data_IF_196932197401
#
_entry.id   IF_196932197401
#
_cell.length_a   1.000
_cell.length_b   1.000
_cell.length_c   1.000
_cell.angle_alpha   90.00
_cell.angle_beta   90.00
_cell.angle_gamma   90.00
#
_symmetry.space_group_name_H-M   'P 1'
#
loop_
_entity.id
_entity.type
_entity.pdbx_description
1 polymer ?
#
# COMPACT_ATOMS: atom_id res chain seq x y z
N UNK A 1 -1.30 -17.50 -3.69
CA UNK A 1 -0.65 -15.92 -3.99
C UNK A 1 -2.05 -15.14 -4.05
N UNK A 2 -2.05 -14.17 -2.87
CA UNK A 2 -2.96 -12.94 -2.80
C UNK A 2 -3.06 -11.90 -4.40
N UNK A 3 -4.26 -11.49 -4.89
CA UNK A 3 -4.62 -11.44 -5.86
C UNK A 3 -4.03 -9.81 -6.20
N UNK A 4 -3.84 -9.09 -5.15
CA UNK A 4 -3.29 -7.26 -5.01
C UNK A 4 -2.15 -7.51 -4.92
N UNK A 5 -1.10 -8.68 -4.44
CA UNK A 5 0.40 -8.34 -4.24
C UNK A 5 0.84 -9.56 -5.75
N UNK A 6 -0.35 -9.89 -6.53
CA UNK A 6 0.42 -10.17 -8.22
C UNK A 6 0.05 -8.90 -8.62
N UNK A 7 -0.72 -7.78 -8.66
CA UNK A 7 0.03 -6.51 -9.50
C UNK A 7 0.71 -5.87 -8.95
N UNK A 8 1.07 -5.98 -7.70
CA UNK A 8 2.47 -5.44 -7.05
C UNK A 8 3.20 -5.68 -8.08
N UNK A 9 3.66 -7.65 -7.75
CA UNK A 9 4.65 -7.88 -8.61
C UNK A 9 5.01 -7.91 -10.00
N UNK A 10 3.91 -7.20 -10.62
CA UNK A 10 3.86 -7.22 -12.07
C UNK A 10 4.21 -5.77 -12.07
N UNK A 11 3.54 -5.00 -11.52
CA UNK A 11 4.07 -3.42 -11.77
C UNK A 11 5.93 -3.26 -11.34
N UNK A 12 6.22 -3.84 -10.11
CA UNK A 12 8.01 -4.63 -9.45
C UNK A 12 8.56 -5.08 -11.25
N UNK A 13 8.36 -5.74 -11.82
CA UNK A 13 8.99 -6.69 -12.68
C UNK A 13 8.61 -5.28 -14.00
N UNK A 14 7.74 -4.73 -14.22
CA UNK A 14 7.80 -3.33 -15.09
C UNK A 14 8.55 -2.42 -15.10
N UNK A 15 8.91 -2.15 -13.76
CA UNK A 15 10.18 -1.08 -13.36
C UNK A 15 11.36 -1.86 -12.78
N UNK A 16 12.24 -3.66 -13.00
CA UNK A 16 12.95 -4.22 -12.71
C UNK A 16 13.18 -3.74 -11.42
N UNK A 17 11.96 -3.72 -10.71
CA UNK A 17 12.90 -3.72 -9.53
C UNK A 17 13.06 -5.09 -8.64
N UNK A 18 14.47 -4.69 -7.72
CA UNK A 18 14.39 -5.87 -6.76
C UNK A 18 13.02 -6.79 -6.77
N UNK A 19 13.07 -8.01 -6.90
CA UNK A 19 12.06 -8.76 -5.84
C UNK A 19 12.69 -10.05 -6.04
N UNK A 20 12.32 -11.23 -4.93
CA UNK A 20 12.70 -12.46 -5.51
C UNK A 20 11.65 -13.16 -5.28
N UNK A 21 11.96 -14.65 -6.00
CA UNK A 21 10.47 -15.43 -6.48
C UNK A 21 9.71 -16.16 -5.35
N UNK A 22 8.72 -16.43 -5.95
CA UNK A 22 7.71 -16.42 -4.46
C UNK A 22 7.73 -17.92 -3.72
N UNK A 23 8.05 -17.46 -2.04
CA UNK A 23 8.33 -19.07 -1.43
C UNK A 23 9.32 -19.04 -1.08
N UNK A 24 10.82 -18.02 -1.44
CA UNK A 24 12.11 -17.93 -1.27
C UNK A 24 12.31 -17.32 -0.16
N UNK A 25 11.28 -16.32 0.68
CA UNK A 25 11.20 -15.43 1.97
C UNK A 25 12.24 -14.94 2.68
N UNK A 26 12.93 -14.09 1.89
CA UNK A 26 14.45 -13.33 1.60
C UNK A 26 14.18 -12.38 2.95
N UNK A 27 14.77 -12.46 4.14
CA UNK A 27 14.90 -10.84 4.64
C UNK A 27 15.38 -9.62 4.09
N UNK A 28 14.34 -8.93 4.24
CA UNK A 28 14.82 -7.66 3.59
C UNK A 28 16.06 -6.62 4.17
N UNK A 29 17.49 -6.19 3.45
CA UNK A 29 18.19 -5.42 4.08
C UNK A 29 18.10 -4.38 4.87
N UNK A 30 18.88 -3.99 6.34
CA UNK A 30 18.40 -2.63 6.32
C UNK A 30 17.66 -1.35 6.03
N UNK A 31 18.58 -1.15 4.83
CA UNK A 31 18.37 -0.16 3.81
C UNK A 31 16.87 -0.28 2.90
N UNK A 32 16.74 -1.36 2.90
CA UNK A 32 15.11 -1.55 2.04
C UNK A 32 14.26 -1.38 3.37
N UNK A 33 14.29 -1.94 4.91
CA UNK A 33 13.81 -1.44 5.46
C UNK A 33 13.38 -0.04 5.99
N UNK A 34 14.41 0.68 6.52
CA UNK A 34 14.18 2.01 6.10
C UNK A 34 13.84 2.51 5.15
N UNK A 35 14.21 2.08 3.82
CA UNK A 35 13.51 2.84 2.44
C UNK A 35 11.49 2.24 2.53
N UNK A 36 11.53 1.47 3.19
CA UNK A 36 10.20 1.03 2.98
C UNK A 36 9.36 1.80 4.17
N UNK A 37 9.85 1.88 5.21
CA UNK A 37 9.40 2.85 6.42
C UNK A 37 9.14 4.31 5.62
N UNK A 38 10.06 4.76 5.36
CA UNK A 38 9.74 6.19 4.48
C UNK A 38 8.79 6.20 3.83
N UNK A 39 8.51 5.05 2.91
CA UNK A 39 7.48 5.27 1.68
C UNK A 39 6.02 4.98 2.57
N UNK A 40 6.00 4.29 3.49
CA UNK A 40 4.64 4.10 4.62
C UNK A 40 4.18 5.24 5.33
N UNK A 41 5.28 5.99 6.18
CA UNK A 41 5.35 6.93 6.23
C UNK A 41 4.80 8.21 5.95
N UNK A 42 5.01 8.46 4.79
CA UNK A 42 4.96 8.99 3.57
C UNK A 42 3.26 8.61 3.06
N UNK A 43 2.71 8.02 2.63
CA UNK A 43 2.03 7.68 2.59
C UNK A 43 0.75 7.74 3.71
N UNK A 44 1.18 6.92 4.71
CA UNK A 44 0.37 7.53 6.06
C UNK A 44 0.28 8.62 6.22
N UNK A 45 0.89 9.77 5.84
CA UNK A 45 0.61 11.19 5.95
C UNK A 45 -0.31 11.72 5.24
N UNK A 46 -0.69 11.32 3.94
CA UNK A 46 -1.39 12.20 3.26
C UNK A 46 -2.47 11.57 3.26
N UNK A 47 -2.93 9.85 3.49
CA UNK A 47 -4.54 9.19 4.24
C UNK A 47 -4.49 10.20 5.38
N UNK A 48 -3.63 10.62 6.96
CA UNK A 48 -3.68 11.47 8.15
C UNK A 48 -4.45 12.77 7.27
N UNK A 49 -3.91 12.93 6.10
CA UNK A 49 -4.46 14.65 5.55
C UNK A 49 -5.98 14.21 4.82
N UNK A 50 -6.35 13.70 4.48
CA UNK A 50 -7.37 13.08 3.60
C UNK A 50 -8.30 12.84 4.65
N UNK A 51 -8.18 11.96 5.96
CA UNK A 51 -8.61 11.63 7.02
C UNK A 51 -9.58 13.08 8.06
N UNK A 52 -8.28 14.29 8.09
CA UNK A 52 -8.60 15.31 8.32
C UNK A 52 -9.72 16.42 7.81
N UNK A 53 -9.39 16.24 6.59
CA UNK A 53 -10.13 16.86 5.19
C UNK A 53 -11.54 16.37 5.19
N UNK A 54 -11.66 15.02 5.56
CA UNK A 54 -13.24 14.43 5.76
C UNK A 54 -13.23 14.15 4.42
N UNK A 55 -12.42 13.70 3.43
CA UNK A 55 -12.57 13.24 1.85
C UNK A 55 -12.36 12.27 1.94
N UNK A 56 -13.54 11.20 2.06
CA UNK A 56 -13.54 9.55 1.63
C UNK A 56 -13.14 9.41 0.48
N UNK A 57 -12.92 10.25 -1.00
CA UNK A 57 -12.15 9.11 -2.05
C UNK A 57 -10.90 9.20 -1.84
N UNK A 58 -10.34 10.23 -1.13
CA UNK A 58 -8.77 10.77 -0.86
C UNK A 58 -8.45 9.63 0.24
N UNK A 59 -9.64 9.27 1.18
CA UNK A 59 -9.34 8.71 2.32
C UNK A 59 -9.13 6.84 1.74
N UNK A 60 -10.22 6.88 0.92
CA UNK A 60 -9.49 5.50 0.26
C UNK A 60 -8.19 5.26 -0.86
N UNK A 61 -8.39 6.29 -1.38
CA UNK A 61 -6.91 6.52 -1.96
C UNK A 61 -5.90 6.43 -1.54
N UNK A 62 -5.80 6.95 -0.28
CA UNK A 62 -4.63 6.66 1.01
C UNK A 62 -4.45 5.60 1.19
N UNK A 63 -5.75 5.31 1.39
CA UNK A 63 -5.38 3.52 1.75
C UNK A 63 -5.34 2.15 0.83
N UNK A 64 -5.49 2.60 -0.48
CA UNK A 64 -4.79 1.45 -1.47
C UNK A 64 -3.43 1.96 -1.55
N UNK A 65 -2.67 3.31 -1.32
CA UNK A 65 -1.21 3.63 -1.56
C UNK A 65 -0.77 2.83 -0.49
N UNK A 66 -0.88 3.36 0.73
CA UNK A 66 -0.41 1.97 1.93
C UNK A 66 -0.82 0.25 1.71
N UNK A 67 -1.61 -0.01 1.16
CA UNK A 67 -1.83 -1.27 0.87
C UNK A 67 -0.43 -1.49 -0.34
N UNK A 68 -0.62 -0.97 -1.18
CA UNK A 68 0.28 -1.14 -2.22
C UNK A 68 1.58 -1.23 -1.93
N UNK A 69 2.19 0.07 -1.06
CA UNK A 69 3.65 0.56 -0.82
C UNK A 69 3.82 -1.26 0.45
N UNK A 70 3.01 -1.53 1.27
CA UNK A 70 3.18 -2.27 2.27
C UNK A 70 3.25 -3.61 1.47
N UNK A 71 2.75 -3.85 0.24
CA UNK A 71 2.55 -5.37 -0.44
C UNK A 71 3.98 -5.51 -1.17
N UNK A 72 4.72 -3.83 -1.87
CA UNK A 72 5.82 -3.81 -2.29
C UNK A 72 7.12 -4.62 -1.79
N UNK A 73 7.18 -4.13 -0.06
CA UNK A 73 8.05 -4.79 0.78
C UNK A 73 7.52 -6.52 0.81
N UNK A 74 6.55 -6.68 1.29
CA UNK A 74 6.63 -8.42 0.50
C UNK A 74 6.71 -9.25 -0.64
N UNK A 75 6.68 -8.34 -1.56
CA UNK A 75 7.04 -8.73 -3.30
C UNK A 75 8.12 -8.71 -3.50
N UNK A 76 9.25 -8.28 -2.65
CA UNK A 76 10.79 -7.94 -2.41
C UNK A 76 11.34 -9.19 -1.58
N UNK A 77 10.60 -9.94 -0.78
CA UNK A 77 11.39 -10.75 0.01
C UNK A 77 10.55 -12.15 -0.49
N UNK A 78 9.54 -12.05 -1.27
CA UNK A 78 9.16 -13.49 -2.47
C UNK A 78 8.06 -14.09 -0.92
N UNK A 79 7.91 -13.47 0.15
CA UNK A 79 6.60 -13.66 0.71
C UNK A 79 5.15 -13.90 0.19
N UNK A 80 3.91 -14.50 0.68
CA UNK A 80 2.44 -14.36 0.81
C UNK A 80 2.47 -13.57 1.81
N UNK A 81 0.88 -12.72 1.26
CA UNK A 81 0.17 -12.01 2.31
C UNK A 81 -0.40 -13.13 3.31
N UNK A 82 -0.69 -12.80 5.21
CA UNK A 82 -0.98 -13.50 5.76
C UNK A 82 -2.12 -12.90 5.91
N UNK A 83 -3.44 -13.62 6.04
CA UNK A 83 -4.61 -12.72 6.15
C UNK A 83 -4.70 -13.01 7.55
N UNK A 84 -4.88 -11.52 8.62
CA UNK A 84 -5.45 -11.24 9.97
C UNK A 84 -6.46 -10.84 9.84
N UNK A 85 -7.07 -11.26 10.88
CA UNK A 85 -8.32 -10.71 11.67
C UNK A 85 -8.30 -9.22 12.44
N UNK A 86 -8.75 -8.40 11.56
CA UNK A 86 -8.30 -6.91 12.53
C UNK A 86 -9.68 -6.64 13.18
N UNK A 87 -8.89 -6.97 14.75
CA UNK A 87 -9.51 -6.40 15.87
C UNK A 87 -9.91 -5.31 15.99
N UNK A 88 -10.90 -4.09 15.28
CA UNK A 88 -10.69 -2.85 15.40
C UNK A 88 -12.87 -2.29 15.56
N UNK A 89 -12.70 -1.98 16.70
CA UNK A 89 -14.21 -1.38 16.79
C UNK A 89 -14.62 0.15 16.70
N UNK A 90 -15.20 0.92 16.27
CA UNK A 90 -16.07 1.96 15.82
C UNK A 90 -16.31 2.42 17.64
N UNK A 91 -15.29 3.42 17.96
CA UNK A 91 -15.43 4.30 19.18
C UNK A 91 -16.25 5.79 18.71
N UNK A 92 -16.15 6.10 17.63
CA UNK A 92 -16.58 7.47 17.00
C UNK A 92 -15.50 8.37 17.07
N UNK A 93 -14.16 8.00 17.12
CA UNK A 93 -12.94 8.73 17.77
C UNK A 93 -12.00 8.12 16.43
N UNK A 94 -11.61 9.52 15.22
CA UNK A 94 -11.06 9.75 14.54
C UNK A 94 -9.38 9.50 14.66
N UNK A 95 -9.19 9.91 15.95
CA UNK A 95 -7.70 10.03 16.61
C UNK A 95 -7.78 8.37 16.69
N UNK A 96 -8.58 7.60 17.09
CA UNK A 96 -8.34 6.21 16.73
C UNK A 96 -8.16 5.31 16.25
N UNK A 97 -8.31 5.89 14.59
CA UNK A 97 -8.32 5.49 13.31
C UNK A 97 -6.52 5.76 12.97
N UNK A 98 -6.44 7.04 13.46
CA UNK A 98 -4.73 7.79 13.19
C UNK A 98 -3.74 6.66 14.21
N UNK A 99 -4.45 6.55 15.32
CA UNK A 99 -3.54 5.32 16.42
C UNK A 99 -3.19 4.31 15.43
N UNK A 100 -4.31 3.94 14.80
CA UNK A 100 -4.22 2.39 14.77
C UNK A 100 -3.38 2.30 13.55
N UNK A 101 -3.08 3.37 12.17
CA UNK A 101 -2.44 3.08 11.07
C UNK A 101 -1.24 3.55 11.64
N UNK A 102 -0.59 4.34 12.53
CA UNK A 102 0.43 4.76 12.81
C UNK A 102 1.27 3.86 14.11
N UNK A 103 0.55 2.80 14.71
CA UNK A 103 0.77 1.77 15.17
C UNK A 103 1.32 0.70 14.19
N UNK A 104 0.24 0.24 13.13
CA UNK A 104 0.48 -1.07 12.02
C UNK A 104 1.82 -0.17 11.18
N UNK A 105 1.88 0.50 10.83
CA UNK A 105 3.23 1.35 10.14
C UNK A 105 4.19 1.48 10.95
N UNK A 106 4.38 1.72 12.48
CA UNK A 106 5.13 1.49 12.73
C UNK A 106 6.24 0.44 13.27
N UNK A 107 5.16 -0.93 13.04
CA UNK A 107 5.15 -2.27 13.27
C UNK A 107 6.06 -2.20 12.39
N UNK A 108 6.05 -2.22 10.88
CA UNK A 108 6.90 -2.81 9.50
C UNK A 108 8.01 -2.48 9.52
N UNK A 109 8.67 -1.41 10.35
CA UNK A 109 10.46 -0.55 10.75
C UNK A 109 11.43 -2.33 11.53
N UNK A 110 10.16 -2.97 12.09
CA UNK A 110 10.89 -4.57 12.31
C UNK A 110 11.45 -5.18 10.94
N UNK A 111 10.82 -5.10 9.31
CA UNK A 111 11.20 -5.91 8.32
C UNK A 111 10.32 -6.59 8.04
N UNK A 112 9.37 -7.11 8.65
CA UNK A 112 8.62 -8.55 8.82
C UNK A 112 7.54 -8.58 7.92
N UNK A 113 7.72 -9.22 7.04
CA UNK A 113 6.26 -9.68 6.16
C UNK A 113 4.71 -9.85 6.84
N UNK A 114 4.53 -9.74 7.61
CA UNK A 114 3.77 -10.17 9.01
C UNK A 114 2.99 -8.63 9.39
N UNK A 115 3.75 -7.86 9.53
CA UNK A 115 4.11 -6.42 9.98
C UNK A 115 3.20 -5.64 8.68
N UNK A 116 3.36 -6.11 7.74
CA UNK A 116 3.20 -5.33 6.22
C UNK A 116 2.29 -6.00 5.93
N UNK A 117 1.56 -7.50 6.04
CA UNK A 117 0.43 -8.06 5.95
C UNK A 117 -0.79 -6.94 6.92
N UNK A 118 -0.51 -6.92 8.01
CA UNK A 118 -1.29 -6.36 8.45
C UNK A 118 -1.63 -4.80 8.17
N UNK A 119 -0.64 -4.47 7.68
CA UNK A 119 -1.28 -2.79 7.38
C UNK A 119 -2.35 -3.48 5.57
N UNK A 120 -1.60 -4.19 4.76
CA UNK A 120 -2.85 -4.55 3.91
C UNK A 120 -3.99 -4.59 4.53
N UNK A 121 -4.16 -5.69 5.60
CA UNK A 121 -4.80 -6.44 5.69
C UNK A 121 -6.09 -4.91 6.55
N UNK A 122 -5.70 -4.27 7.74
CA UNK A 122 -6.40 -3.18 8.18
C UNK A 122 -6.79 -2.34 6.93
N UNK A 123 -6.25 -1.48 5.68
CA UNK A 123 -6.42 -0.98 4.59
C UNK A 123 -7.59 -1.95 4.26
N UNK A 124 -7.67 -2.92 3.62
CA UNK A 124 -8.61 -3.49 2.90
C UNK A 124 -9.96 -3.65 3.80
N UNK A 125 -10.01 -3.63 5.37
CA UNK A 125 -11.13 -4.45 6.12
C UNK A 125 -11.66 -2.82 6.65
N UNK A 126 -10.93 -1.56 6.74
CA UNK A 126 -11.22 -0.57 6.75
C UNK A 126 -11.91 0.55 5.88
N UNK A 127 -11.49 0.41 4.33
CA UNK A 127 -12.22 0.25 2.82
C UNK A 127 -13.34 -0.19 3.06
N UNK A 128 -13.71 -1.78 3.13
CA UNK A 128 -14.95 -2.20 3.18
C UNK A 128 -15.92 -1.56 3.94
N UNK A 129 -15.59 -2.07 5.61
CA UNK A 129 -16.23 -1.30 7.22
C UNK A 129 -16.74 -0.09 7.55
N UNK A 130 -15.65 1.09 7.38
CA UNK A 130 -15.62 2.28 7.24
C UNK A 130 -15.72 3.25 6.36
N UNK A 131 -15.67 3.03 5.45
CA UNK A 131 -15.46 3.75 4.04
C UNK A 131 -16.88 3.31 3.05
N UNK A 132 -17.13 2.58 3.72
CA UNK A 132 -17.82 1.53 2.49
C UNK A 132 -17.55 1.66 0.75
N UNK A 133 -16.52 1.01 0.67
CA UNK A 133 -16.08 0.69 -0.70
C UNK A 133 -15.63 -0.27 -1.45
N UNK A 134 -15.84 -0.67 -2.41
CA UNK A 134 -15.19 -1.58 -3.52
C UNK A 134 -13.31 -1.53 -3.55
N UNK A 135 -12.68 -2.42 -2.03
CA UNK A 135 -11.63 -2.26 -1.88
C UNK A 135 -10.68 -2.98 -3.32
N UNK A 136 -10.91 -4.08 -3.50
CA UNK A 136 -10.73 -4.58 -4.57
C UNK A 136 -10.80 -4.02 -6.02
N UNK A 137 -11.98 -3.32 -6.63
CA UNK A 137 -12.25 -2.13 -7.44
C UNK A 137 -11.04 -1.04 -7.58
N UNK A 138 -11.26 -0.39 -6.31
CA UNK A 138 -9.79 0.76 -6.24
C UNK A 138 -8.76 0.28 -6.24
N UNK A 139 -8.03 -1.07 -6.07
CA UNK A 139 -7.02 -1.63 -5.89
C UNK A 139 -6.49 -1.74 -7.51
N UNK A 140 -7.50 -2.20 -8.81
CA UNK A 140 -6.99 -2.54 -9.66
C UNK A 140 -6.98 -1.10 -10.77
N UNK A 141 -8.02 -0.24 -10.31
CA UNK A 141 -7.53 1.34 -10.74
C UNK A 141 -6.50 1.74 -10.42
N UNK A 142 -6.10 2.23 -9.43
CA UNK A 142 -4.87 2.85 -8.95
C UNK A 142 -3.88 2.21 -9.52
N UNK A 143 -3.83 0.59 -9.70
CA UNK A 143 -2.88 -0.24 -10.45
C UNK A 143 -3.10 -0.09 -11.83
N UNK A 144 -3.65 -0.08 -12.88
CA UNK A 144 -4.04 0.18 -13.92
C UNK A 144 -3.46 1.61 -14.68
N UNK A 145 -3.61 2.77 -13.76
CA UNK A 145 -3.61 3.64 -13.60
C UNK A 145 -1.44 3.87 -13.55
N UNK A 146 -1.70 3.24 -12.42
CA UNK A 146 0.63 3.10 -12.21
C UNK A 146 0.60 2.33 -13.59
N UNK A 147 0.31 1.38 -13.91
CA UNK A 147 0.87 0.62 -15.33
C UNK A 147 0.48 1.95 -16.67
N UNK A 148 -0.51 2.53 -16.67
CA UNK A 148 -0.81 3.19 -17.76
C UNK A 148 0.33 4.36 -18.30
N UNK A 149 0.41 5.35 -16.76
CA UNK A 149 1.24 6.18 -16.39
C UNK A 149 2.94 5.97 -16.52
N UNK A 150 3.47 4.19 -16.07
CA UNK A 150 5.04 3.98 -16.78
C UNK A 150 4.62 3.48 -17.77
N UNK A 151 3.82 3.43 -18.45
CA UNK A 151 3.84 3.10 -20.19
C UNK A 151 4.55 4.39 -21.03
N UNK A 152 3.67 5.47 -20.73
CA UNK A 152 4.09 6.93 -21.38
C UNK A 152 4.94 7.39 -20.62
N UNK A 153 5.92 7.28 -19.18
CA UNK A 153 7.42 7.57 -18.68
C UNK A 153 8.48 6.66 -19.46
N UNK A 154 8.01 6.13 -20.63
CA UNK A 154 9.18 4.84 -20.75
C UNK A 154 9.82 4.19 -19.65
N UNK A 155 10.53 3.24 -19.89
CA UNK A 155 11.02 2.15 -18.92
C UNK A 155 11.82 2.55 -18.12
N UNK A 156 11.20 2.89 -16.83
CA UNK A 156 12.55 3.43 -16.01
C UNK A 156 12.82 2.34 -15.61
N UNK A 157 14.50 2.28 -15.49
CA UNK A 157 15.29 1.11 -15.22
C UNK A 157 15.27 1.58 -13.44
N UNK A 158 14.73 1.28 -12.02
CA UNK A 158 14.99 1.34 -11.09
C UNK A 158 16.33 1.19 -10.06
N UNK A 159 17.52 1.47 -10.05
CA UNK A 159 18.30 1.13 -9.71
C UNK A 159 18.60 2.09 -7.90
N UNK A 160 17.58 2.63 -7.77
CA UNK A 160 18.08 3.33 -6.04
C UNK A 160 16.45 3.79 -5.80
N UNK A 161 17.24 4.45 -4.16
CA UNK A 161 15.90 4.71 -3.71
C UNK A 161 15.13 6.29 -4.11
N UNK A 162 15.83 6.77 -4.44
CA UNK A 162 15.68 8.48 -5.57
C UNK A 162 14.09 7.89 -6.40
N UNK A 163 14.42 6.70 -7.16
CA UNK A 163 14.09 6.79 -8.12
C UNK A 163 12.12 5.58 -7.38
N UNK A 164 12.26 4.62 -6.61
CA UNK A 164 10.68 4.44 -5.61
C UNK A 164 10.03 5.66 -5.44
N UNK A 165 10.81 6.76 -4.73
CA UNK A 165 10.31 8.06 -5.09
C UNK A 165 9.39 8.85 -6.15
N UNK A 166 10.06 8.06 -7.50
CA UNK A 166 9.19 8.53 -8.75
C UNK A 166 8.19 7.93 -8.81
N UNK A 167 7.63 7.07 -7.95
CA UNK A 167 6.41 6.27 -8.10
C UNK A 167 5.66 7.02 -7.64
N UNK A 168 5.87 8.15 -6.98
CA UNK A 168 4.50 8.99 -6.23
C UNK A 168 4.58 10.41 -7.53
N UNK A 169 5.05 9.79 -8.69
CA UNK A 169 4.33 11.23 -9.37
C UNK A 169 3.30 10.68 -9.82
N UNK A 170 3.15 9.00 -9.64
CA UNK A 170 1.72 8.79 -10.25
C UNK A 170 0.26 9.31 -9.58
N UNK A 171 -0.03 10.47 -9.91
CA UNK A 171 -1.20 10.95 -9.81
C UNK A 171 -2.40 9.48 -9.61
N UNK A 172 -2.69 9.60 -8.54
CA UNK A 172 -4.32 8.58 -7.67
C UNK A 172 -5.07 8.82 -8.84
N UNK A 173 -5.85 8.10 -9.61
CA UNK A 173 -7.55 8.01 -10.26
C UNK A 173 -8.25 8.76 -9.10
N UNK A 174 -9.24 9.28 -9.73
CA UNK A 174 -10.47 9.47 -9.25
C UNK A 174 -10.93 8.02 -9.13
N UNK A 175 -11.83 7.97 -7.49
CA UNK A 175 -12.32 6.65 -7.22
C UNK A 175 -13.40 6.20 -6.77
N UNK A 176 -13.87 8.02 -7.20
CA UNK A 176 -15.56 7.99 -6.57
C UNK A 176 -16.64 6.61 -6.77
N UNK A 177 -16.25 6.18 -7.99
CA UNK A 177 -17.10 4.92 -8.46
C UNK A 177 -16.68 3.81 -7.77
N UNK A 178 -16.10 3.90 -6.79
CA UNK A 178 -15.82 2.62 -6.01
C UNK A 178 -16.41 2.88 -4.52
N UNK A 179 -16.77 3.67 -4.15
CA UNK A 179 -18.14 3.62 -3.17
C UNK A 179 -19.39 3.58 -3.28
N UNK A 180 -19.69 2.94 -2.21
CA UNK A 180 -21.24 2.64 -2.45
C UNK A 180 -21.62 3.57 -1.35
N UNK A 181 -23.68 3.70 -1.88
CA UNK A 181 -24.56 4.82 -1.03
C UNK A 181 -24.81 3.94 0.04
#
# INVERSE_FOLDING_TARGET
MNKHLKLVREFHGALSLPQVAQGENVKLSEMAIIMRQALLMEEGSELFRAIKAGDMVEILAGMINLSYSALGAIAIEGADVLDQPVSWQHDGSIISLMRLFSDKINNCASGSPNNYSEVYCLCAYLSRSFINADFDKAFQMVHDNKMSQLAKSGKLICENAEEIQKSKFFKTPDLSECLYE
#
